data_IF_727805110627
#
_entry.id   IF_727805110627
#
_cell.length_a   1.000
_cell.length_b   1.000
_cell.length_c   1.000
_cell.angle_alpha   90.00
_cell.angle_beta   90.00
_cell.angle_gamma   90.00
#
_symmetry.space_group_name_H-M   'P 1'
#
loop_
_entity.id
_entity.type
_entity.pdbx_description
1 polymer ?
#
# COMPACT_ATOMS: atom_id res chain seq x y z
N UNK A 1 -21.40 -18.73 21.33
CA UNK A 1 -21.44 -17.71 20.89
C UNK A 1 -22.54 -18.22 19.46
N UNK A 2 -23.00 -17.02 19.57
CA UNK A 2 -24.39 -17.11 18.23
C UNK A 2 -23.89 -16.62 17.24
N UNK A 3 -24.09 -17.34 15.64
CA UNK A 3 -23.59 -16.75 14.89
C UNK A 3 -23.55 -15.08 14.53
N UNK A 4 -24.34 -14.69 15.59
CA UNK A 4 -24.71 -12.92 15.40
C UNK A 4 -23.45 -12.53 15.76
N UNK A 5 -22.95 -12.59 16.96
CA UNK A 5 -21.88 -12.48 17.82
C UNK A 5 -20.69 -13.13 17.08
N UNK A 6 -20.56 -13.71 16.19
CA UNK A 6 -19.34 -14.17 15.17
C UNK A 6 -19.21 -13.11 14.09
N UNK A 7 -20.45 -12.60 13.57
CA UNK A 7 -20.29 -11.96 12.12
C UNK A 7 -20.14 -10.36 12.85
N UNK A 8 -20.32 -10.63 14.01
CA UNK A 8 -19.81 -8.79 14.83
C UNK A 8 -18.39 -8.85 15.20
N UNK A 9 -17.87 -9.63 15.56
CA UNK A 9 -16.35 -10.23 15.78
C UNK A 9 -15.32 -9.85 14.87
N UNK A 10 -15.88 -10.56 13.68
CA UNK A 10 -15.17 -10.40 12.42
C UNK A 10 -15.26 -9.11 11.99
N UNK A 11 -16.52 -8.55 12.21
CA UNK A 11 -16.51 -7.04 11.20
C UNK A 11 -15.86 -5.77 12.01
N UNK A 12 -15.54 -6.26 13.46
CA UNK A 12 -14.65 -5.81 14.49
C UNK A 12 -13.72 -5.80 13.87
N UNK A 13 -12.93 -6.92 14.15
CA UNK A 13 -11.52 -7.42 13.23
C UNK A 13 -11.10 -6.42 12.16
N UNK A 14 -12.06 -6.75 11.17
CA UNK A 14 -11.86 -6.02 9.88
C UNK A 14 -11.42 -4.36 9.80
N UNK A 15 -12.28 -4.17 10.82
CA UNK A 15 -11.91 -2.21 11.03
C UNK A 15 -10.89 -2.20 11.68
N UNK A 16 -10.78 -2.99 12.67
CA UNK A 16 -9.25 -2.59 13.14
C UNK A 16 -8.29 -3.07 12.11
N UNK A 17 -7.78 -4.35 11.13
CA UNK A 17 -7.26 -4.39 10.30
C UNK A 17 -6.96 -3.28 9.62
N UNK A 18 -7.87 -2.60 8.88
CA UNK A 18 -8.50 -1.57 7.51
C UNK A 18 -7.74 -0.37 8.30
N UNK A 19 -8.14 0.27 9.36
CA UNK A 19 -7.45 1.17 10.48
C UNK A 19 -5.81 0.92 10.88
N UNK A 20 -5.44 0.24 11.20
CA UNK A 20 -4.20 -0.01 11.21
C UNK A 20 -3.00 -0.07 10.05
N UNK A 21 -3.64 -0.77 9.52
CA UNK A 21 -3.15 -0.62 7.59
C UNK A 21 -3.31 0.47 7.48
N UNK A 22 -4.13 1.72 7.64
CA UNK A 22 -3.96 2.94 6.82
C UNK A 22 -2.85 3.91 8.28
N UNK A 23 -3.18 4.03 9.58
CA UNK A 23 -2.38 4.28 10.25
C UNK A 23 -0.91 4.13 10.26
N UNK A 24 -0.64 2.80 10.30
CA UNK A 24 0.79 2.83 9.90
C UNK A 24 1.39 2.90 8.80
N UNK A 25 0.60 3.66 7.29
CA UNK A 25 1.16 3.54 6.45
C UNK A 25 1.33 4.85 6.44
N UNK A 26 0.39 6.05 7.46
CA UNK A 26 0.96 7.51 7.54
C UNK A 26 1.82 8.05 8.29
N UNK A 27 1.61 7.22 9.27
CA UNK A 27 3.15 7.38 10.32
C UNK A 27 4.30 6.32 11.19
N UNK A 28 3.82 5.53 10.15
CA UNK A 28 4.90 4.44 10.75
C UNK A 28 4.75 3.33 11.76
N UNK A 29 5.48 1.78 12.22
CA UNK A 29 4.67 1.00 12.36
C UNK A 29 5.31 1.37 14.19
N UNK A 30 6.53 1.97 13.73
CA UNK A 30 7.03 2.07 14.98
C UNK A 30 6.10 2.84 16.44
N UNK A 31 5.62 4.12 15.64
CA UNK A 31 5.15 5.52 16.35
C UNK A 31 3.64 4.84 16.42
N UNK A 32 3.28 4.02 15.90
CA UNK A 32 1.42 3.65 16.00
C UNK A 32 1.53 2.74 17.34
N UNK A 33 0.44 3.24 18.50
CA UNK A 33 0.62 2.05 19.52
C UNK A 33 -0.42 1.35 18.99
N UNK A 34 -1.02 0.14 19.93
CA UNK A 34 -2.32 -0.67 19.87
C UNK A 34 -3.21 0.30 20.64
N UNK A 35 -3.16 1.52 21.71
CA UNK A 35 -4.37 1.84 21.75
C UNK A 35 -4.71 3.45 20.99
N UNK A 36 -3.50 3.23 20.03
CA UNK A 36 -3.95 4.49 19.35
C UNK A 36 -4.91 3.86 17.90
N UNK A 37 -4.32 2.51 17.70
CA UNK A 37 -5.52 1.54 16.50
C UNK A 37 -6.58 1.69 17.21
N UNK A 38 -6.88 0.97 18.53
CA UNK A 38 -8.41 0.88 18.84
C UNK A 38 -9.24 2.27 19.22
N UNK A 39 -8.65 3.57 19.77
CA UNK A 39 -8.89 4.39 19.83
C UNK A 39 -9.28 4.83 18.32
N UNK A 40 -8.93 4.46 17.26
CA UNK A 40 -9.46 5.50 16.26
C UNK A 40 -10.45 4.70 15.37
N UNK A 41 -10.79 3.59 16.12
CA UNK A 41 -12.31 2.51 15.66
C UNK A 41 -13.37 2.57 16.80
N UNK A 42 -13.25 3.41 17.68
CA UNK A 42 -14.01 3.89 19.16
C UNK A 42 -13.87 2.62 19.85
N UNK A 43 -12.82 1.84 19.89
CA UNK A 43 -12.93 0.56 20.62
C UNK A 43 -11.76 0.59 22.01
N UNK A 44 -11.95 -0.09 22.93
CA UNK A 44 -10.79 -0.31 24.55
C UNK A 44 -10.03 -1.36 23.78
N UNK A 45 -9.10 -0.56 24.27
CA UNK A 45 -7.40 -1.08 24.18
C UNK A 45 -7.43 -2.72 24.42
N UNK A 46 -8.26 -3.02 25.44
CA UNK A 46 -8.77 -4.12 26.29
C UNK A 46 -9.43 -5.25 24.86
N UNK A 47 -10.17 -4.54 23.94
CA UNK A 47 -10.72 -5.16 22.93
C UNK A 47 -9.54 -6.13 22.22
N UNK A 48 -8.38 -5.54 21.86
CA UNK A 48 -7.26 -6.02 21.47
C UNK A 48 -6.75 -7.39 21.56
N UNK A 49 -6.50 -7.78 22.66
CA UNK A 49 -5.85 -8.51 22.80
C UNK A 49 -6.95 -9.93 23.27
N UNK A 50 -8.03 -10.09 22.68
CA UNK A 50 -9.14 -10.91 22.59
C UNK A 50 -9.29 -11.21 21.03
N UNK A 51 -8.64 -10.17 19.91
CA UNK A 51 -8.63 -10.39 19.02
C UNK A 51 -7.21 -10.98 18.41
N UNK A 52 -6.48 -10.05 18.92
CA UNK A 52 -4.51 -10.27 18.19
C UNK A 52 -3.72 -10.69 19.82
N UNK A 53 -3.04 -11.46 18.51
CA UNK A 53 -2.04 -12.17 20.08
C UNK A 53 -0.73 -10.73 20.21
N UNK A 54 -0.69 -9.94 19.14
CA UNK A 54 0.37 -9.07 19.64
C UNK A 54 0.21 -7.66 18.20
N UNK A 55 1.05 -6.99 18.72
CA UNK A 55 1.10 -5.48 17.65
C UNK A 55 2.19 -6.39 16.59
N UNK A 56 2.85 -6.81 15.96
CA UNK A 56 3.60 -7.64 15.36
C UNK A 56 2.32 -8.80 14.33
N UNK A 57 1.44 -9.43 15.37
CA UNK A 57 0.16 -9.86 14.19
C UNK A 57 -0.65 -9.14 13.53
N UNK A 58 -0.77 -7.92 14.62
CA UNK A 58 -1.62 -6.69 13.54
C UNK A 58 -0.85 -6.22 12.38
N UNK A 59 0.41 -6.20 12.60
CA UNK A 59 1.23 -5.89 11.27
C UNK A 59 1.47 -6.34 10.05
N UNK A 60 1.65 -7.71 10.39
CA UNK A 60 1.46 -9.25 9.14
C UNK A 60 0.41 -9.14 8.83
N UNK A 61 -0.88 -8.58 9.32
CA UNK A 61 -2.37 -9.08 8.92
C UNK A 61 -2.45 -7.26 8.25
N UNK A 62 -2.80 -7.04 8.62
CA UNK A 62 -2.65 -5.23 8.08
C UNK A 62 -1.85 -5.01 6.80
N UNK A 63 -1.07 -5.69 6.73
CA UNK A 63 -0.11 -5.67 5.61
C UNK A 63 -0.54 -6.42 4.60
N UNK A 64 -0.63 -7.99 4.82
CA UNK A 64 -1.42 -8.78 3.88
C UNK A 64 -2.70 -8.05 3.40
N UNK A 65 -4.01 -7.94 4.16
CA UNK A 65 -4.76 -6.94 3.81
C UNK A 65 -4.46 -5.67 2.66
N UNK A 66 -3.87 -5.23 2.93
CA UNK A 66 -3.41 -4.12 2.34
C UNK A 66 -2.59 -4.22 0.88
N UNK A 67 -2.07 -5.50 0.76
CA UNK A 67 -1.60 -6.18 -0.52
C UNK A 67 -2.91 -6.43 -1.40
N UNK A 68 -4.09 -7.13 -0.22
CA UNK A 68 -5.11 -7.80 -1.25
C UNK A 68 -5.99 -7.14 -2.05
N UNK A 69 -6.26 -5.92 -0.86
CA UNK A 69 -6.81 -4.84 -1.52
C UNK A 69 -7.04 -3.94 -2.35
N UNK A 70 -5.17 -3.74 -2.32
CA UNK A 70 -4.50 -2.91 -3.77
C UNK A 70 -4.88 -4.12 -4.90
N UNK A 71 -4.28 -5.16 -4.62
CA UNK A 71 -4.98 -6.09 -6.14
C UNK A 71 -6.31 -6.31 -6.60
N UNK A 72 -7.11 -6.02 -5.70
CA UNK A 72 -8.60 -6.14 -6.18
C UNK A 72 -8.67 -4.84 -6.44
N UNK A 73 -8.29 -3.48 -6.46
CA UNK A 73 -8.36 -2.26 -6.70
C UNK A 73 -7.98 -2.60 -8.32
N UNK A 74 -6.52 -3.02 -8.70
CA UNK A 74 -5.57 -3.20 -9.41
C UNK A 74 -6.42 -4.18 -10.58
N UNK A 75 -7.12 -5.02 -10.54
CA UNK A 75 -8.24 -5.76 -11.03
C UNK A 75 -9.74 -5.26 -11.38
N UNK A 76 -10.05 -4.06 -10.49
CA UNK A 76 -11.02 -3.72 -10.93
C UNK A 76 -10.63 -2.56 -12.07
N UNK A 77 -9.37 -1.70 -11.76
CA UNK A 77 -8.54 -0.95 -13.06
C UNK A 77 -9.20 -1.64 -14.17
N UNK A 78 -8.41 -2.81 -14.31
CA UNK A 78 -8.00 -3.11 -15.65
C UNK A 78 -9.50 -3.77 -16.19
N UNK A 79 -10.28 -4.02 -15.37
CA UNK A 79 -11.66 -4.01 -16.03
C UNK A 79 -12.40 -2.61 -16.28
N UNK A 80 -12.22 -1.54 -16.01
CA UNK A 80 -12.74 -0.34 -16.15
C UNK A 80 -12.42 0.13 -17.32
N UNK A 81 -10.94 -0.25 -17.61
CA UNK A 81 -10.25 0.19 -18.98
C UNK A 81 -10.49 -0.88 -20.12
N UNK A 82 -9.97 -0.10 -21.42
CA UNK A 82 -9.84 -0.82 -22.80
C UNK A 82 -8.51 -1.75 -22.67
N UNK A 83 -8.36 -2.41 -21.60
CA UNK A 83 -7.40 -3.36 -21.91
C UNK A 83 -6.28 -3.04 -20.69
N UNK A 84 -4.80 -3.55 -20.27
CA UNK A 84 -3.60 -3.57 -19.40
C UNK A 84 -3.07 -1.88 -19.93
N UNK A 85 -3.01 -1.94 -21.03
CA UNK A 85 -1.95 -0.91 -21.10
C UNK A 85 -2.77 0.82 -20.84
N UNK A 86 -3.88 0.47 -21.01
CA UNK A 86 -4.77 1.95 -20.82
C UNK A 86 -4.76 2.13 -19.46
N UNK A 87 -5.11 0.71 -18.34
CA UNK A 87 -5.21 0.90 -16.75
C UNK A 87 -3.96 1.46 -15.94
N UNK A 88 -2.85 0.64 -16.79
CA UNK A 88 -1.37 1.28 -16.69
C UNK A 88 -1.06 2.56 -16.90
N UNK A 89 -1.63 3.26 -18.22
CA UNK A 89 -1.30 4.22 -18.25
C UNK A 89 -2.44 5.08 -16.47
N UNK A 90 -3.54 4.58 -16.96
CA UNK A 90 -4.29 5.13 -15.70
C UNK A 90 -3.57 5.15 -13.95
N UNK A 91 -3.22 4.34 -13.57
CA UNK A 91 -2.59 4.25 -12.87
C UNK A 91 -1.29 4.73 -12.63
N UNK A 92 -0.31 5.32 -13.50
CA UNK A 92 1.03 5.82 -13.65
C UNK A 92 0.29 7.04 -12.98
N UNK A 93 -0.78 7.40 -13.86
CA UNK A 93 -0.97 9.13 -13.57
C UNK A 93 -2.03 9.22 -12.30
N UNK A 94 -2.66 8.98 -11.64
CA UNK A 94 -3.52 8.67 -10.47
C UNK A 94 -2.39 8.60 -9.44
N UNK A 95 -1.73 7.58 -9.34
CA UNK A 95 0.05 6.99 -8.30
C UNK A 95 0.88 8.35 -8.13
N UNK A 96 1.61 9.19 -9.36
CA UNK A 96 2.47 10.05 -9.50
C UNK A 96 1.97 11.16 -9.71
N UNK A 97 0.96 11.45 -8.23
CA UNK A 97 0.60 12.96 -8.33
C UNK A 97 -0.06 13.82 -6.95
N UNK A 98 0.09 14.71 -6.77
CA UNK A 98 0.15 15.31 -5.40
C UNK A 98 -0.99 14.96 -4.67
N UNK A 99 -1.56 14.64 -5.14
CA UNK A 99 -3.04 13.85 -4.46
C UNK A 99 -2.58 12.50 -3.81
N UNK A 100 -2.01 11.55 -4.78
CA UNK A 100 -1.47 10.27 -4.08
C UNK A 100 0.18 10.84 -3.16
N UNK A 101 0.76 11.15 -3.55
CA UNK A 101 1.87 12.10 -2.89
C UNK A 101 1.54 12.30 -1.31
N UNK A 102 0.54 13.28 -1.12
CA UNK A 102 -0.02 13.93 0.30
C UNK A 102 -1.08 13.16 0.60
N UNK A 103 -1.33 11.18 0.61
CA UNK A 103 -2.24 10.35 1.07
C UNK A 103 -1.48 9.16 1.56
N UNK A 104 -0.83 9.22 2.22
CA UNK A 104 0.20 7.87 2.23
C UNK A 104 -0.58 7.05 3.19
N UNK A 105 -1.98 7.17 4.10
CA UNK A 105 -2.56 6.47 4.31
C UNK A 105 -3.65 5.54 3.63
N UNK A 106 -3.68 5.96 2.42
CA UNK A 106 -4.90 5.11 1.38
C UNK A 106 -4.39 5.00 0.13
N UNK A 107 -3.01 5.73 0.00
CA UNK A 107 -1.63 5.28 -1.29
C UNK A 107 -1.17 3.83 -0.76
N UNK A 108 -0.52 3.54 -2.19
CA UNK A 108 0.41 2.65 -2.20
C UNK A 108 1.02 1.51 -1.06
N UNK A 109 0.97 0.59 -0.78
CA UNK A 109 1.14 -0.84 0.23
C UNK A 109 2.96 -0.64 0.43
N UNK A 110 3.14 -0.92 -1.06
CA UNK A 110 5.00 -0.59 -0.95
C UNK A 110 5.28 0.30 -0.58
N UNK A 111 4.98 1.55 -0.60
CA UNK A 111 5.67 2.92 -0.59
C UNK A 111 5.46 3.22 1.36
N UNK A 112 4.29 2.75 1.85
CA UNK A 112 4.00 3.00 3.20
C UNK A 112 4.67 1.88 3.88
N UNK A 113 5.58 1.19 3.91
CA UNK A 113 5.74 -0.09 4.72
C UNK A 113 7.24 0.02 4.04
N UNK A 114 7.14 0.05 3.20
CA UNK A 114 9.17 -0.07 2.36
C UNK A 114 10.25 0.67 3.36
N UNK A 115 9.67 1.91 4.72
CA UNK A 115 10.82 2.09 5.31
C UNK A 115 11.00 1.50 6.85
N UNK A 116 9.88 1.02 7.20
CA UNK A 116 9.77 0.32 8.62
C UNK A 116 10.25 -0.74 8.29
N UNK A 117 9.98 -1.69 7.30
CA UNK A 117 10.56 -3.11 6.63
C UNK A 117 12.41 -3.37 6.28
N UNK A 118 12.46 -2.29 5.89
CA UNK A 118 13.82 -2.15 6.01
C UNK A 118 14.70 -2.08 6.73
N UNK A 119 14.29 -1.60 8.15
CA UNK A 119 14.73 -1.58 9.21
C UNK A 119 14.33 -2.92 10.17
N UNK A 120 13.18 -3.86 10.47
CA UNK A 120 12.95 -4.65 11.21
C UNK A 120 12.94 -5.60 9.99
N UNK A 121 12.97 -6.80 9.81
CA UNK A 121 12.83 -7.77 9.12
C UNK A 121 11.79 -8.68 9.28
N UNK A 122 10.94 -8.46 10.74
CA UNK A 122 10.07 -9.29 11.30
C UNK A 122 8.64 -9.66 10.14
N UNK A 123 8.58 -8.22 9.43
CA UNK A 123 7.39 -8.47 8.15
C UNK A 123 7.77 -8.47 6.73
N UNK A 124 9.09 -9.05 6.43
CA UNK A 124 10.08 -9.49 5.18
C UNK A 124 9.09 -10.35 4.20
N UNK A 125 8.79 -11.15 5.09
CA UNK A 125 8.28 -12.61 4.10
C UNK A 125 6.70 -11.88 3.35
N UNK A 126 5.54 -11.64 4.06
CA UNK A 126 4.16 -11.34 3.80
C UNK A 126 4.82 -9.98 2.56
N UNK A 127 5.71 -8.76 3.39
CA UNK A 127 5.98 -7.42 2.12
C UNK A 127 6.25 -8.08 1.20
N UNK A 128 7.17 -9.39 1.19
CA UNK A 128 7.87 -9.44 -0.75
C UNK A 128 7.49 -10.27 -1.20
N UNK A 129 6.22 -10.93 -1.02
CA UNK A 129 4.82 -11.66 -1.40
C UNK A 129 4.28 -10.34 -2.06
N UNK A 130 3.75 -9.64 -1.24
CA UNK A 130 2.80 -8.61 -2.04
C UNK A 130 3.77 -7.61 -2.89
N UNK A 131 4.79 -7.26 -2.87
CA UNK A 131 6.15 -6.52 -4.37
C UNK A 131 5.38 -7.45 -5.39
N UNK A 132 5.83 -8.80 -5.23
CA UNK A 132 5.75 -9.58 -6.25
C UNK A 132 4.49 -9.80 -6.79
N UNK A 133 3.51 -10.03 -6.51
CA UNK A 133 1.81 -10.03 -6.38
C UNK A 133 1.72 -8.69 -7.46
N UNK A 134 2.20 -7.17 -6.75
CA UNK A 134 1.91 -5.78 -7.42
C UNK A 134 2.35 -5.78 -8.71
N UNK A 135 3.90 -6.28 -8.67
CA UNK A 135 5.29 -6.21 -9.94
C UNK A 135 4.39 -6.98 -10.96
N UNK A 136 3.93 -8.31 -11.02
CA UNK A 136 3.59 -9.30 -11.78
C UNK A 136 2.33 -8.74 -12.66
N UNK A 137 1.43 -8.05 -11.46
CA UNK A 137 0.12 -6.58 -12.23
C UNK A 137 0.63 -6.15 -13.23
N UNK A 138 1.65 -5.31 -13.21
CA UNK A 138 2.38 -4.57 -13.99
C UNK A 138 2.88 -4.62 -15.14
N UNK A 139 3.78 -5.86 -14.92
CA UNK A 139 4.55 -6.37 -16.69
C UNK A 139 5.22 -7.91 -15.81
N UNK A 140 5.47 -8.87 -16.45
CA UNK A 140 5.90 -10.03 -15.63
C UNK A 140 7.37 -9.76 -15.74
N UNK A 141 7.89 -10.20 -14.90
CA UNK A 141 9.21 -10.65 -14.75
C UNK A 141 10.09 -9.50 -14.21
N UNK A 142 11.71 -8.93 -14.47
CA UNK A 142 12.22 -7.52 -13.98
C UNK A 142 11.73 -6.35 -14.56
N UNK A 143 10.47 -6.52 -15.24
CA UNK A 143 9.94 -5.53 -16.29
C UNK A 143 8.96 -4.54 -15.42
N UNK A 144 8.48 -5.11 -14.57
CA UNK A 144 7.08 -5.25 -13.74
C UNK A 144 7.73 -4.46 -12.40
N UNK A 145 9.32 -5.03 -11.57
CA UNK A 145 10.21 -5.01 -10.63
C UNK A 145 10.64 -3.65 -10.88
N UNK A 146 11.18 -3.59 -11.91
CA UNK A 146 11.60 -2.13 -12.46
C UNK A 146 10.92 -0.80 -12.51
N UNK A 147 9.26 -1.31 -12.19
CA UNK A 147 8.33 -0.25 -13.43
C UNK A 147 8.01 0.21 -11.44
N UNK A 148 7.46 -0.82 -10.60
CA UNK A 148 7.05 -0.51 -9.37
C UNK A 148 8.01 -0.15 -8.39
N UNK A 149 9.56 0.14 -9.00
CA UNK A 149 10.74 0.74 -7.77
C UNK A 149 10.70 1.85 -8.68
N UNK A 150 9.75 2.46 -9.65
CA UNK A 150 10.60 3.77 -10.14
C UNK A 150 9.30 4.00 -9.43
N UNK A 151 7.72 3.92 -9.68
CA UNK A 151 6.92 4.29 -9.44
C UNK A 151 7.12 4.48 -7.18
N UNK A 152 7.74 3.57 -6.56
CA UNK A 152 7.75 4.04 -5.39
C UNK A 152 8.61 4.52 -5.07
N UNK A 153 9.90 4.41 -5.56
CA UNK A 153 10.78 5.56 -5.61
C UNK A 153 10.79 6.51 -5.83
N UNK A 154 9.90 7.28 -6.53
CA UNK A 154 9.14 8.52 -7.42
C UNK A 154 8.65 9.19 -6.12
N UNK A 155 7.51 8.39 -5.67
CA UNK A 155 6.61 8.60 -4.69
C UNK A 155 7.00 9.35 -3.46
N UNK A 156 8.10 8.49 -2.89
CA UNK A 156 8.93 8.70 -1.76
C UNK A 156 9.67 9.96 -1.88
N UNK A 157 10.48 9.43 -2.81
CA UNK A 157 11.39 11.54 -3.01
C UNK A 157 10.47 12.39 -2.91
N UNK A 158 9.36 12.10 -3.65
CA UNK A 158 8.28 13.76 -3.91
C UNK A 158 7.95 14.00 -2.38
N UNK A 159 7.59 12.88 -1.92
CA UNK A 159 7.23 12.80 -0.15
C UNK A 159 8.01 13.51 0.58
N UNK A 160 9.43 12.92 0.07
CA UNK A 160 11.23 13.72 1.11
C UNK A 160 10.92 15.30 0.88
N UNK A 161 10.63 15.63 0.05
CA UNK A 161 11.54 16.92 -0.85
C UNK A 161 9.71 17.77 -0.89
N UNK A 162 8.92 17.22 0.00
CA UNK A 162 7.37 18.56 -0.02
C UNK A 162 7.41 20.10 0.33
N UNK A 163 7.42 20.87 -0.57
CA UNK A 163 7.28 22.01 -0.38
C UNK A 163 8.52 22.62 -1.25
N UNK A 164 8.77 21.49 -2.30
CA UNK A 164 10.03 22.00 -2.96
C UNK A 164 9.89 22.40 -4.69
N UNK A 165 10.25 23.17 -5.44
CA UNK A 165 10.26 22.66 -6.93
C UNK A 165 10.77 21.24 -7.22
N UNK A 166 11.45 20.56 -6.60
CA UNK A 166 12.14 18.91 -6.78
C UNK A 166 10.83 18.33 -7.19
N UNK A 167 9.80 18.36 -6.07
CA UNK A 167 8.95 17.02 -5.44
C UNK A 167 7.80 17.07 -6.95
N UNK A 168 7.58 17.68 -7.33
CA UNK A 168 6.45 18.10 -8.75
C UNK A 168 7.73 18.10 -9.95
N UNK A 169 8.62 18.07 -10.15
CA UNK A 169 9.90 17.56 -10.75
C UNK A 169 9.85 16.11 -11.16
N UNK A 170 10.15 15.90 -10.02
CA UNK A 170 10.01 13.88 -9.81
C UNK A 170 8.90 13.68 -10.27
N UNK A 171 7.56 13.33 -9.64
CA UNK A 171 6.35 13.14 -10.25
C UNK A 171 6.43 13.07 -11.78
N UNK A 172 6.51 14.50 -12.34
CA UNK A 172 6.59 14.72 -13.78
C UNK A 172 7.71 13.96 -14.93
N UNK A 173 8.79 13.37 -13.81
CA UNK A 173 10.00 12.79 -14.37
C UNK A 173 9.98 11.47 -14.37
N UNK A 174 9.25 10.77 -13.56
CA UNK A 174 8.75 9.48 -12.98
C UNK A 174 7.88 8.99 -14.34
N UNK A 175 6.36 9.97 -14.31
CA UNK A 175 5.42 9.51 -15.05
C UNK A 175 5.90 9.39 -16.28
N UNK A 176 6.79 9.99 -16.90
CA UNK A 176 7.57 10.00 -18.57
C UNK A 176 8.36 8.91 -18.62
N UNK A 177 9.12 8.36 -17.48
CA UNK A 177 9.91 7.39 -17.25
C UNK A 177 8.82 5.66 -17.28
N UNK A 178 8.20 5.97 -16.48
CA UNK A 178 7.28 4.87 -16.14
C UNK A 178 6.45 4.08 -17.39
N UNK A 179 6.13 5.38 -18.18
CA UNK A 179 5.24 5.06 -19.33
C UNK A 179 6.02 4.01 -20.80
N UNK A 180 7.45 4.55 -20.19
CA UNK A 180 8.33 3.34 -21.37
C UNK A 180 8.76 2.48 -20.92
N UNK A 181 8.49 2.24 -19.68
CA UNK A 181 9.68 0.77 -19.20
C UNK A 181 8.21 -0.14 -19.47
N UNK A 182 7.10 -0.38 -19.83
CA UNK A 182 6.04 -1.12 -20.30
C UNK A 182 5.80 -1.18 -21.85
N UNK A 183 6.66 -0.27 -22.60
CA UNK A 183 6.71 -0.37 -24.45
C UNK A 183 7.35 -1.44 -24.47
N UNK A 184 6.42 -2.38 -25.18
CA UNK A 184 7.39 -3.11 -26.10
C UNK A 184 8.47 -2.76 -26.71
N UNK A 185 9.50 -2.63 -27.13
CA UNK A 185 10.50 -2.37 -28.30
C UNK A 185 9.54 -2.49 -29.71
N UNK A 186 8.95 -1.72 -29.93
CA UNK A 186 9.01 -1.55 -32.19
C UNK A 186 10.41 -2.20 -32.42
N UNK A 187 9.89 -3.05 -33.21
CA UNK A 187 10.62 -4.07 -33.95
C UNK A 187 10.97 -2.97 -35.34
#
# INVERSE_FOLDING_TARGET
>A
MSRASQAEARANRKRVVESASRLFREKGVRDVSVADVMQSVGMTQGGFYKQFASKAALVDEATAEAFSDMLRRLAALEGDHAGHDAAWSSLIDAYLSPEARDDPGNGCPAAGFAGDFARDPEWRDTYAAGIRDMAGWIAPGDTGLAALSTLVGALLLARATVGTPVSEEILRAARKAAARLTETPEQ
#
